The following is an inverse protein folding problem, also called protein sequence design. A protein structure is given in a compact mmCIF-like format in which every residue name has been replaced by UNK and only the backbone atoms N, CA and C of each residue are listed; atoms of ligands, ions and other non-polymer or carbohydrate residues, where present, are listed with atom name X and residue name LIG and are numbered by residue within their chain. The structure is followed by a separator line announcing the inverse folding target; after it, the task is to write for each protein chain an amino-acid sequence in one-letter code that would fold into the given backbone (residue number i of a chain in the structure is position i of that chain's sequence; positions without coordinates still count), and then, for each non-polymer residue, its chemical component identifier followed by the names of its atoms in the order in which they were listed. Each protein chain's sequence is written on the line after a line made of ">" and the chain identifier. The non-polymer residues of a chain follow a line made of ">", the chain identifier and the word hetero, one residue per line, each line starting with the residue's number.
data_IF_674440738703
#
_entry.id   IF_674440738703
#
_cell.length_a   1.000
_cell.length_b   1.000
_cell.length_c   1.000
_cell.angle_alpha   90.00
_cell.angle_beta   90.00
_cell.angle_gamma   90.00
#
_symmetry.space_group_name_H-M   'P 1'
#
loop_
_entity.id
_entity.type
_entity.pdbx_description
1 polymer ?
#
# COMPACT_ATOMS: atom_id res chain seq x y z
N UNK A 1 2.42 -3.68 5.96
CA UNK A 1 2.89 -5.10 6.71
C UNK A 1 2.10 -6.23 7.34
N UNK A 2 1.17 -5.84 8.87
CA UNK A 2 0.59 -5.97 9.16
C UNK A 2 -0.57 -6.85 8.52
N UNK A 3 -1.37 -6.36 7.65
CA UNK A 3 -2.37 -7.16 7.11
C UNK A 3 -1.84 -7.85 5.65
N UNK A 4 -0.75 -7.46 5.02
CA UNK A 4 -0.46 -7.95 3.99
C UNK A 4 0.02 -10.10 4.94
N UNK A 5 0.61 -9.70 6.01
CA UNK A 5 0.86 -11.36 6.69
C UNK A 5 -0.08 -11.89 7.63
N UNK A 6 -1.24 -11.04 8.06
CA UNK A 6 -2.55 -11.83 8.31
C UNK A 6 -3.01 -12.15 7.66
N UNK A 7 -3.23 -11.43 6.75
CA UNK A 7 -4.32 -12.35 5.40
C UNK A 7 -3.40 -13.14 4.21
N UNK A 8 -2.05 -13.05 4.40
CA UNK A 8 -1.14 -14.36 3.79
C UNK A 8 -1.53 -15.83 4.64
N UNK A 9 -1.20 -15.66 5.99
CA UNK A 9 -1.84 -16.33 6.72
C UNK A 9 -3.41 -16.77 6.73
N UNK A 10 -4.52 -16.74 6.08
CA UNK A 10 -5.58 -16.62 6.39
C UNK A 10 -6.38 -17.51 4.65
N UNK A 11 -5.76 -16.42 3.89
CA UNK A 11 -5.55 -16.97 2.49
C UNK A 11 -4.18 -18.02 1.61
N UNK A 12 -3.95 -18.89 2.75
CA UNK A 12 -2.87 -19.65 2.34
C UNK A 12 -2.03 -19.26 1.14
N UNK A 13 -1.65 -18.22 1.17
CA UNK A 13 0.01 -17.18 0.53
C UNK A 13 1.19 -17.42 0.93
N UNK A 14 2.02 -18.21 0.22
CA UNK A 14 3.40 -18.19 0.32
C UNK A 14 4.29 -17.18 0.61
N UNK A 15 4.20 -16.30 1.55
CA UNK A 15 5.20 -15.08 1.30
C UNK A 15 6.55 -15.60 1.68
N UNK A 16 7.79 -14.81 1.26
CA UNK A 16 8.80 -14.98 1.84
C UNK A 16 9.04 -13.50 2.35
N UNK A 17 10.57 -12.82 1.96
CA UNK A 17 10.77 -11.62 2.66
C UNK A 17 9.55 -10.72 1.94
N UNK A 18 9.08 -9.60 2.27
CA UNK A 18 8.82 -8.65 2.14
C UNK A 18 9.27 -7.15 2.58
N UNK A 19 9.45 -6.15 1.97
CA UNK A 19 9.89 -4.68 2.16
C UNK A 19 9.16 -3.88 1.45
N UNK A 20 8.65 -2.75 2.45
CA UNK A 20 7.92 -1.53 1.88
C UNK A 20 8.84 -0.28 2.21
N UNK A 21 9.39 0.57 1.36
CA UNK A 21 9.53 1.70 0.98
C UNK A 21 8.53 2.94 0.97
N UNK A 22 8.19 3.66 2.10
CA UNK A 22 7.47 4.59 2.45
C UNK A 22 8.07 6.05 2.78
N UNK A 23 7.63 6.89 1.59
CA UNK A 23 7.30 8.18 1.16
C UNK A 23 6.00 9.30 1.49
N UNK A 24 6.52 10.04 2.55
CA UNK A 24 5.10 11.34 2.94
C UNK A 24 5.36 12.23 2.62
N UNK A 25 4.85 12.80 1.93
CA UNK A 25 4.74 14.59 1.32
C UNK A 25 3.62 14.95 2.14
N UNK A 26 4.11 16.07 2.90
CA UNK A 26 2.98 16.65 3.45
C UNK A 26 3.66 18.46 3.14
N UNK A 27 2.50 19.53 3.18
CA UNK A 27 2.54 20.59 3.14
C UNK A 27 1.71 21.16 4.21
N UNK A 28 1.90 22.81 4.86
CA UNK A 28 1.33 23.58 5.40
C UNK A 28 1.21 24.57 4.62
N UNK A 29 -0.19 25.26 4.70
CA UNK A 29 -0.44 26.88 4.60
C UNK A 29 -1.11 27.43 5.67
N UNK A 30 -1.45 28.68 5.51
CA UNK A 30 -2.04 30.08 6.49
C UNK A 30 -1.00 30.68 7.16
N UNK A 31 -1.49 31.28 8.22
CA UNK A 31 -1.21 32.15 9.31
C UNK A 31 -0.64 31.82 10.41
N UNK A 32 0.03 31.50 11.40
CA UNK A 32 0.48 31.61 12.47
C UNK A 32 -0.64 32.89 13.92
N UNK A 33 -0.04 33.83 12.99
CA UNK A 33 -0.53 35.29 13.68
C UNK A 33 -2.37 35.32 13.55
N UNK A 34 -2.95 34.46 12.18
CA UNK A 34 -4.76 34.86 12.41
C UNK A 34 -4.50 33.09 12.46
N UNK A 35 -4.41 32.58 13.00
CA UNK A 35 -4.47 31.19 13.12
C UNK A 35 -5.90 30.50 12.08
N UNK A 36 -4.97 30.54 11.24
CA UNK A 36 -5.74 29.78 9.70
C UNK A 36 -4.95 28.91 9.17
N UNK A 37 -3.34 28.57 10.26
CA UNK A 37 -2.57 27.25 9.88
C UNK A 37 -3.59 25.86 8.94
N UNK A 38 -3.26 25.11 8.44
CA UNK A 38 -3.77 24.13 7.86
C UNK A 38 -2.82 23.42 7.30
N UNK A 39 -2.72 21.69 7.72
CA UNK A 39 -1.84 20.72 7.43
C UNK A 39 -2.75 20.05 6.29
N UNK A 40 -1.72 19.40 5.26
CA UNK A 40 -2.36 18.63 4.34
C UNK A 40 -1.40 17.41 3.81
N UNK A 41 -1.80 16.34 3.97
CA UNK A 41 -1.38 15.35 3.22
C UNK A 41 -1.48 15.48 1.28
N UNK A 42 -0.20 15.50 1.16
CA UNK A 42 -0.09 15.88 -0.56
C UNK A 42 0.48 14.29 -1.37
N UNK A 43 0.34 13.69 -0.95
CA UNK A 43 1.38 12.30 -1.62
C UNK A 43 1.76 11.38 -0.71
N UNK A 44 1.33 9.42 -0.53
CA UNK A 44 1.95 8.95 0.07
C UNK A 44 2.53 7.87 -0.81
N UNK A 45 3.64 7.70 -1.78
CA UNK A 45 4.35 6.94 -2.31
C UNK A 45 4.80 5.20 -1.36
N UNK A 46 4.03 4.37 -2.18
CA UNK A 46 4.74 3.23 -1.32
C UNK A 46 5.56 2.27 -2.43
N UNK A 47 6.40 1.81 -2.44
CA UNK A 47 7.10 1.06 -3.03
C UNK A 47 7.00 -0.60 -2.65
N UNK A 48 6.44 -1.54 -2.75
CA UNK A 48 6.55 -3.00 -2.00
C UNK A 48 8.07 -3.92 -3.02
N UNK A 49 8.74 -4.27 -2.36
CA UNK A 49 9.30 -5.62 -2.52
C UNK A 49 9.05 -6.84 -2.15
N UNK A 50 8.35 -7.59 -2.65
CA UNK A 50 7.66 -9.09 -2.29
C UNK A 50 8.45 -9.96 -2.66
N UNK A 51 8.22 -11.20 -2.14
CA UNK A 51 9.16 -12.76 -2.61
C UNK A 51 8.27 -13.58 -2.15
N UNK A 52 7.57 -14.41 -3.31
CA UNK A 52 6.69 -15.77 -3.15
C UNK A 52 7.01 -16.64 -3.97
N UNK A 53 6.96 -17.81 -3.35
CA UNK A 53 6.38 -19.08 -4.44
C UNK A 53 5.31 -19.52 -5.47
N UNK A 54 4.07 -18.69 -4.41
CA UNK A 54 2.99 -19.01 -5.31
C UNK A 54 2.34 -17.97 -6.64
N UNK A 55 1.61 -18.46 -7.33
CA UNK A 55 1.33 -17.68 -8.56
C UNK A 55 1.03 -16.14 -8.47
N UNK A 56 1.64 -15.29 -9.42
CA UNK A 56 1.24 -14.01 -9.46
C UNK A 56 -0.12 -13.29 -8.91
N UNK A 57 -1.59 -14.27 -9.78
CA UNK A 57 -2.38 -14.20 -9.09
C UNK A 57 -3.09 -13.95 -7.86
N UNK A 58 -2.61 -14.90 -6.70
CA UNK A 58 -2.76 -15.31 -5.83
C UNK A 58 -1.93 -14.24 -4.82
N UNK A 59 -1.03 -13.91 -5.27
CA UNK A 59 -0.35 -12.74 -4.72
C UNK A 59 -0.79 -11.39 -4.78
N UNK A 60 -1.86 -11.32 -6.04
CA UNK A 60 -2.57 -10.08 -6.71
C UNK A 60 -3.89 -9.74 -5.53
N UNK A 61 -4.39 -11.14 -5.69
CA UNK A 61 -5.66 -11.30 -4.43
C UNK A 61 -5.03 -10.53 -2.98
N UNK A 62 -4.09 -11.25 -2.37
CA UNK A 62 -3.66 -10.83 -1.20
C UNK A 62 -3.34 -9.82 -0.94
N UNK A 63 -2.61 -9.04 -1.87
CA UNK A 63 -2.57 -7.30 -2.27
C UNK A 63 -3.16 -7.31 -2.08
N UNK A 64 -4.33 -7.11 -2.93
CA UNK A 64 -5.33 -6.26 -2.88
C UNK A 64 -6.33 -5.85 -1.36
N UNK A 65 -6.34 -7.42 -0.44
CA UNK A 65 -7.16 -7.54 0.39
C UNK A 65 -6.12 -6.97 1.23
N UNK A 66 -5.22 -7.08 1.65
CA UNK A 66 -4.20 -5.76 2.38
C UNK A 66 -4.37 -4.14 1.80
N UNK A 67 -3.93 -4.21 1.27
CA UNK A 67 -4.24 -2.60 0.87
C UNK A 67 -5.62 -2.48 1.48
N UNK A 68 -6.85 -3.18 1.05
CA UNK A 68 -8.16 -2.71 1.16
C UNK A 68 -8.89 -2.75 2.90
N UNK A 69 -8.44 -3.67 3.39
CA UNK A 69 -7.87 -4.21 4.85
C UNK A 69 -7.29 -3.33 5.58
N UNK A 70 -6.45 -2.03 5.18
CA UNK A 70 -5.35 -1.65 6.22
C UNK A 70 -6.06 -0.22 6.69
N UNK A 71 -6.42 -0.76 8.22
CA UNK A 71 -7.10 0.96 8.81
C UNK A 71 -6.54 2.32 8.86
N UNK A 72 -5.34 1.86 8.50
CA UNK A 72 -4.75 3.61 8.32
C UNK A 72 -5.13 4.63 7.30
N UNK A 73 -4.80 3.05 5.97
CA UNK A 73 -5.40 3.81 4.52
C UNK A 73 -6.69 3.74 4.26
N UNK A 74 -7.78 3.64 5.07
CA UNK A 74 -9.20 3.29 4.93
C UNK A 74 -9.53 4.74 5.68
N UNK A 75 -8.47 4.67 6.38
CA UNK A 75 -8.89 6.16 8.00
C UNK A 75 -8.46 7.38 7.25
N UNK A 76 -7.76 7.64 6.06
CA UNK A 76 -7.20 8.67 5.03
C UNK A 76 -8.80 8.94 4.41
N UNK A 77 -9.28 8.29 4.50
CA UNK A 77 -10.51 8.57 3.51
C UNK A 77 -10.29 9.04 1.99
N UNK A 78 -9.31 9.15 1.37
CA UNK A 78 -8.49 9.37 0.27
C UNK A 78 -7.65 8.50 -0.53
N UNK A 79 -8.44 7.71 -1.30
CA UNK A 79 -6.96 6.84 -1.61
C UNK A 79 -6.78 6.94 -3.03
N UNK A 80 -6.43 8.04 -3.52
CA UNK A 80 -5.76 8.95 -4.51
C UNK A 80 -4.54 9.52 -4.01
N UNK A 81 -4.25 9.55 -2.77
CA UNK A 81 -2.91 9.94 -2.13
C UNK A 81 -2.15 8.98 -2.10
N UNK A 82 -2.34 7.79 -2.41
CA UNK A 82 -1.62 6.81 -2.46
C UNK A 82 -1.30 6.57 -3.67
N UNK A 83 0.12 6.41 -3.91
CA UNK A 83 1.01 5.53 -5.41
C UNK A 83 1.92 4.79 -4.76
N UNK A 84 1.15 3.34 -5.28
CA UNK A 84 1.45 1.98 -4.32
C UNK A 84 2.29 1.51 -6.01
N UNK A 85 3.45 1.04 -5.94
CA UNK A 85 4.40 0.27 -6.98
C UNK A 85 4.84 -0.69 -6.10
N UNK A 86 4.89 -2.11 -6.52
CA UNK A 86 5.08 -3.17 -6.70
C UNK A 86 6.19 -4.09 -7.69
N UNK A 87 7.41 -4.88 -6.61
CA UNK A 87 7.69 -6.20 -7.18
C UNK A 87 7.69 -7.08 -6.83
N UNK A 88 7.65 -7.99 -7.70
CA UNK A 88 7.06 -9.30 -7.48
C UNK A 88 8.32 -10.36 -7.75
N UNK A 89 8.95 -10.82 -6.92
CA UNK A 89 10.24 -11.83 -7.09
C UNK A 89 11.43 -10.66 -7.73
N UNK A 90 11.60 -9.54 -7.89
CA UNK A 90 12.23 -8.68 -7.89
C UNK A 90 11.83 -7.87 -9.82
N UNK A 91 11.59 -8.24 -10.17
CA UNK A 91 10.37 -7.73 -11.59
C UNK A 91 9.40 -7.12 -10.99
N UNK A 92 8.85 -6.16 -12.53
CA UNK A 92 7.75 -4.90 -11.49
C UNK A 92 6.23 -6.09 -11.95
N UNK A 93 5.52 -5.89 -11.12
CA UNK A 93 4.24 -6.52 -10.37
C UNK A 93 3.00 -5.11 -10.60
N UNK A 94 2.45 -5.37 -11.47
CA UNK A 94 0.92 -4.75 -11.78
C UNK A 94 -0.22 -5.19 -11.29
N UNK A 95 -0.70 -5.65 -9.96
CA UNK A 95 -2.22 -6.28 -9.90
C UNK A 95 -3.31 -5.90 -10.45
N UNK A 96 -3.16 -5.50 -11.35
CA UNK A 96 -4.57 -4.93 -12.26
C UNK A 96 -4.80 -5.87 -13.29
N UNK A 97 -3.23 -6.15 -13.71
CA UNK A 97 -3.04 -7.54 -15.04
C UNK A 97 -3.64 -8.71 -14.20
N UNK A 98 -3.93 -8.97 -13.03
CA UNK A 98 -4.98 -9.96 -11.90
C UNK A 98 -5.98 -9.24 -11.53
N UNK A 99 -7.54 -9.09 -12.66
CA UNK A 99 -8.35 -9.01 -12.06
C UNK A 99 -9.09 -10.31 -10.80
N UNK A 100 -10.07 -9.86 -10.01
CA UNK A 100 -10.63 -10.26 -8.67
C UNK A 100 -11.21 -11.29 -9.57
N UNK A 101 -11.55 -12.52 -8.78
CA UNK A 101 -12.66 -13.67 -9.37
C UNK A 101 -14.16 -13.25 -9.57
#
# INVERSE_FOLDING_TARGET
>A
MTQLERYAQMMKVDLGQVKANIAYSVSSEGSVLRQTVQAKADKIAIHYDVTSGDSPERVAGLMRNARNGCYARQSFGRPELFDDTINLNGEPFNMDDYPAP
#
